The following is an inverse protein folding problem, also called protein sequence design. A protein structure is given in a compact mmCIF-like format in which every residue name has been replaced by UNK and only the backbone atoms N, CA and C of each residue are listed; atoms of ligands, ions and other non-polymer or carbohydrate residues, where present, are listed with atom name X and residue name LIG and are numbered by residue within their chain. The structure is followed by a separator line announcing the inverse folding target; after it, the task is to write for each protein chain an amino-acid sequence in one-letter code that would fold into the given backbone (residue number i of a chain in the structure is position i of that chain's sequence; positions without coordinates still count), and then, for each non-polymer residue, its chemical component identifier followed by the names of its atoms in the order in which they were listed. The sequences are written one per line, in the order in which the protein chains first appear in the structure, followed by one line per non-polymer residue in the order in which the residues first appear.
data_IF_131037470270
#
_entry.id   IF_131037470270
#
_cell.length_a   1.000
_cell.length_b   1.000
_cell.length_c   1.000
_cell.angle_alpha   90.00
_cell.angle_beta   90.00
_cell.angle_gamma   90.00
#
_symmetry.space_group_name_H-M   'P 1'
#
loop_
_entity.id
_entity.type
_entity.pdbx_description
1 polymer ?
#
# COMPACT_ATOMS: atom_id res chain seq x y z
N UNK A 1 -13.53 0.56 7.32
CA UNK A 1 -12.40 0.19 7.09
C UNK A 1 -12.05 1.76 6.84
N UNK A 2 -10.82 2.28 7.45
CA UNK A 2 -10.02 3.79 7.26
C UNK A 2 -10.18 3.92 5.70
N UNK A 3 -10.01 2.72 4.91
CA UNK A 3 -9.51 3.23 3.89
C UNK A 3 -11.04 3.53 2.64
N UNK A 4 -11.91 2.54 3.32
CA UNK A 4 -13.60 2.94 2.73
C UNK A 4 -13.80 4.39 3.29
N UNK A 5 -13.76 4.89 4.26
CA UNK A 5 -13.98 6.39 4.74
C UNK A 5 -12.99 6.87 4.03
N UNK A 6 -11.91 7.01 3.63
CA UNK A 6 -11.13 7.51 2.73
C UNK A 6 -11.53 7.67 0.93
N UNK A 7 -12.46 6.80 0.82
CA UNK A 7 -12.78 6.75 -0.45
C UNK A 7 -14.18 7.19 -0.36
N UNK A 8 -14.74 7.17 0.17
CA UNK A 8 -16.31 7.46 0.52
C UNK A 8 -16.32 9.26 0.27
N UNK A 9 -14.80 10.10 1.05
CA UNK A 9 -14.25 11.42 1.68
C UNK A 9 -13.71 11.76 0.33
N UNK A 10 -13.57 11.10 -0.69
CA UNK A 10 -12.52 11.40 -1.88
C UNK A 10 -12.72 10.03 -3.22
N UNK A 11 -13.90 10.16 -4.07
CA UNK A 11 -13.67 9.64 -4.74
C UNK A 11 -12.58 9.04 -5.99
N UNK A 12 -12.24 10.12 -6.66
CA UNK A 12 -11.25 9.82 -7.14
C UNK A 12 -10.04 9.36 -6.87
N UNK A 13 -10.00 8.99 -5.52
CA UNK A 13 -8.79 7.77 -5.21
C UNK A 13 -8.87 6.26 -5.28
N UNK A 14 -10.60 6.35 -5.72
CA UNK A 14 -10.73 5.08 -5.50
C UNK A 14 -9.79 3.92 -7.26
N UNK A 15 -9.41 5.11 -8.19
CA UNK A 15 -8.48 3.95 -8.97
C UNK A 15 -7.25 3.55 -8.23
N UNK A 16 -6.66 3.93 -7.01
CA UNK A 16 -5.74 3.49 -6.54
C UNK A 16 -5.49 2.12 -6.47
N UNK A 17 -6.81 1.46 -6.04
CA UNK A 17 -7.18 -0.18 -6.53
C UNK A 17 -6.83 -0.90 -7.24
N UNK A 18 -7.02 -0.09 -8.51
CA UNK A 18 -6.65 -0.73 -9.70
C UNK A 18 -5.29 -0.47 -10.31
N UNK A 19 -4.68 0.55 -9.47
CA UNK A 19 -2.68 0.70 -9.64
C UNK A 19 -2.45 0.00 -8.36
N UNK A 20 -3.17 -0.51 -7.41
CA UNK A 20 -2.60 -1.44 -6.64
C UNK A 20 -2.40 -2.80 -7.16
N UNK A 21 -3.59 -3.07 -7.81
CA UNK A 21 -3.81 -4.66 -8.00
C UNK A 21 -2.82 -5.35 -8.79
N UNK A 22 -2.57 -3.99 -10.15
CA UNK A 22 -1.51 -3.86 -11.32
C UNK A 22 -0.04 -4.13 -11.31
N UNK A 23 0.63 -2.89 -10.32
CA UNK A 23 1.79 -2.56 -10.13
C UNK A 23 2.15 -3.59 -8.71
N UNK A 24 1.17 -3.49 -7.90
CA UNK A 24 1.07 -4.17 -7.10
C UNK A 24 1.52 -5.95 -7.54
N UNK A 25 0.84 -6.55 -7.79
CA UNK A 25 1.05 -7.74 -8.97
C UNK A 25 2.51 -8.31 -9.08
N UNK A 26 3.14 -6.74 -10.22
CA UNK A 26 4.34 -7.33 -10.53
C UNK A 26 5.76 -6.95 -9.45
N UNK A 27 5.30 -6.42 -8.32
CA UNK A 27 5.99 -6.02 -6.85
C UNK A 27 6.16 -7.06 -5.88
N UNK A 28 4.90 -7.97 -5.82
CA UNK A 28 4.43 -9.13 -5.28
C UNK A 28 5.42 -10.21 -5.84
N UNK A 29 5.41 -10.34 -7.39
CA UNK A 29 6.37 -11.49 -8.13
C UNK A 29 7.42 -11.20 -7.88
N UNK A 30 7.98 -10.39 -8.08
CA UNK A 30 9.61 -10.01 -8.14
C UNK A 30 9.89 -10.08 -6.46
N UNK A 31 9.58 -9.46 -5.53
CA UNK A 31 9.20 -10.26 -4.15
C UNK A 31 9.28 -11.80 -4.04
N UNK A 32 8.42 -12.51 -4.64
CA UNK A 32 8.90 -13.99 -4.10
C UNK A 32 9.78 -14.64 -4.82
N UNK A 33 10.44 -13.80 -6.71
CA UNK A 33 10.99 -14.62 -6.83
C UNK A 33 12.41 -14.17 -6.29
N UNK A 34 13.21 -13.27 -5.62
CA UNK A 34 13.84 -12.15 -5.01
C UNK A 34 13.94 -13.05 -3.86
N UNK A 35 13.05 -13.72 -2.81
CA UNK A 35 12.92 -14.10 -2.09
C UNK A 35 13.50 -16.18 -2.40
N UNK A 36 13.16 -16.21 -3.09
CA UNK A 36 13.43 -17.45 -3.52
C UNK A 36 14.74 -18.13 -4.12
N UNK A 37 15.92 -17.12 -4.60
CA UNK A 37 16.59 -16.75 -5.03
C UNK A 37 17.83 -16.00 -4.29
N UNK A 38 17.79 -15.32 -2.85
CA UNK A 38 18.41 -14.31 -2.24
C UNK A 38 19.74 -14.69 -2.21
N UNK A 39 20.34 -15.57 -2.45
CA UNK A 39 22.06 -16.07 -2.69
C UNK A 39 22.41 -16.11 -3.61
N UNK A 40 22.10 -15.88 -4.60
CA UNK A 40 21.82 -15.82 -5.89
C UNK A 40 21.60 -14.50 -6.75
N UNK A 41 20.97 -14.06 -6.54
CA UNK A 41 20.37 -12.68 -6.93
C UNK A 41 20.62 -11.45 -6.55
N UNK A 42 20.75 -9.98 -6.79
CA UNK A 42 20.70 -9.09 -5.99
C UNK A 42 19.33 -8.60 -5.70
N UNK A 43 18.85 -8.17 -4.65
CA UNK A 43 17.60 -7.82 -4.26
C UNK A 43 16.82 -6.87 -5.27
N UNK A 44 15.82 -6.87 -5.63
CA UNK A 44 15.35 -6.44 -6.62
C UNK A 44 15.35 -4.26 -6.27
N UNK A 45 15.17 -4.51 -4.98
CA UNK A 45 14.49 -3.14 -4.30
C UNK A 45 16.13 -2.60 -4.13
N UNK A 46 16.50 -1.27 -4.87
CA UNK A 46 17.77 -1.04 -4.32
C UNK A 46 17.80 0.72 -4.30
N UNK A 47 17.48 1.24 -3.21
CA UNK A 47 17.37 2.78 -2.69
C UNK A 47 18.43 3.19 -2.82
N UNK A 48 19.02 4.02 -3.66
CA UNK A 48 20.34 4.84 -3.51
C UNK A 48 21.41 3.71 -3.32
N UNK A 49 21.15 2.53 -4.08
CA UNK A 49 22.06 1.64 -3.88
C UNK A 49 22.10 -0.04 -2.24
N UNK A 50 21.30 0.61 -1.52
CA UNK A 50 21.33 0.08 -0.78
C UNK A 50 20.19 -1.08 -1.06
N UNK A 51 20.50 -2.39 -0.14
CA UNK A 51 19.49 -3.16 -0.26
C UNK A 51 18.74 -3.11 1.11
N UNK A 52 17.17 -2.91 0.51
CA UNK A 52 16.26 -2.98 1.63
C UNK A 52 15.27 -3.99 1.43
N UNK A 53 14.58 -4.55 2.70
CA UNK A 53 13.68 -5.18 2.93
C UNK A 53 12.10 -4.74 2.82
N UNK A 54 11.20 -5.30 1.74
CA UNK A 54 9.87 -4.92 0.96
C UNK A 54 9.16 -3.94 2.24
N UNK A 55 9.50 -4.43 3.63
CA UNK A 55 8.97 -3.38 4.48
C UNK A 55 9.72 -2.59 5.33
N UNK A 56 11.26 -2.07 4.85
CA UNK A 56 11.90 -1.19 5.29
C UNK A 56 11.39 0.19 4.22
N UNK A 57 10.67 -0.03 3.10
CA UNK A 57 10.36 1.10 1.98
C UNK A 57 9.32 1.83 3.46
N UNK A 58 8.83 1.89 4.57
CA UNK A 58 7.92 2.00 4.98
C UNK A 58 8.42 2.99 6.13
N UNK A 59 9.60 2.95 6.37
CA UNK A 59 10.07 3.28 7.60
C UNK A 59 10.64 4.75 7.10
N UNK A 60 10.66 5.94 8.04
CA UNK A 60 11.23 7.64 7.99
C UNK A 60 12.81 7.38 7.94
N UNK A 61 13.53 6.67 7.80
CA UNK A 61 14.69 6.45 6.76
C UNK A 61 14.78 6.16 5.42
N UNK A 62 14.11 5.13 4.98
CA UNK A 62 13.66 5.30 3.94
C UNK A 62 13.04 6.07 2.59
N UNK A 63 12.02 6.44 3.62
CA UNK A 63 10.95 7.31 2.96
C UNK A 63 11.84 8.80 2.38
N UNK A 64 13.05 9.21 3.41
CA UNK A 64 13.37 10.40 3.65
C UNK A 64 14.81 10.51 2.67
N UNK A 65 15.09 9.09 2.41
CA UNK A 65 16.02 9.25 1.11
C UNK A 65 15.56 8.93 -0.61
N UNK A 66 14.18 8.77 -0.28
CA UNK A 66 13.98 9.33 -2.13
C UNK A 66 13.60 10.67 -2.39
N UNK A 67 14.20 10.98 -3.50
CA UNK A 67 15.06 11.95 -3.93
C UNK A 67 13.32 12.84 -4.21
N UNK A 68 12.58 11.99 -4.72
CA UNK A 68 10.95 12.84 -5.23
C UNK A 68 9.97 12.16 -4.24
N UNK A 69 9.73 12.78 -3.16
CA UNK A 69 8.76 12.38 -2.14
C UNK A 69 6.95 12.20 -3.46
N UNK A 70 6.85 12.87 -4.32
CA UNK A 70 6.51 13.23 -4.71
C UNK A 70 5.65 12.18 -5.59
N UNK A 71 6.77 11.76 -6.66
CA UNK A 71 6.79 10.53 -7.26
C UNK A 71 6.50 8.95 -6.24
N UNK A 72 7.00 9.16 -5.51
CA UNK A 72 7.00 8.04 -4.23
C UNK A 72 5.05 8.06 -4.20
N UNK A 73 4.63 8.99 -3.54
CA UNK A 73 3.31 8.60 -3.08
C UNK A 73 2.43 8.64 -4.61
N UNK A 74 2.55 10.08 -5.54
CA UNK A 74 1.64 9.35 -6.61
C UNK A 74 2.03 7.98 -7.43
N UNK A 75 3.19 7.27 -7.16
CA UNK A 75 3.13 6.45 -8.20
C UNK A 75 3.68 4.70 -7.62
N UNK A 76 4.90 5.02 -6.79
CA UNK A 76 5.54 4.06 -6.41
C UNK A 76 5.13 3.35 -4.70
N UNK A 77 4.66 4.28 -4.51
CA UNK A 77 3.57 3.56 -3.02
C UNK A 77 2.50 2.66 -3.51
N UNK A 78 2.05 2.70 -4.27
CA UNK A 78 0.99 1.76 -4.88
C UNK A 78 1.71 0.21 -5.19
N UNK A 79 2.99 0.46 -5.65
CA UNK A 79 3.39 -0.97 -6.00
C UNK A 79 3.65 -2.00 -4.81
N UNK A 80 3.90 -1.25 -3.55
CA UNK A 80 4.31 -1.48 -2.28
C UNK A 80 3.17 -2.19 -1.66
N UNK A 81 2.00 -0.64 -1.37
CA UNK A 81 0.55 -1.15 -1.24
C UNK A 81 0.08 -2.68 -1.33
N UNK A 82 -0.11 -2.32 -2.69
CA UNK A 82 -0.54 -3.93 -3.70
C UNK A 82 0.22 -4.96 -2.85
N UNK A 83 1.53 -5.19 -3.30
CA UNK A 83 2.03 -6.31 -2.75
C UNK A 83 1.95 -6.50 -1.55
N UNK A 84 1.90 -5.70 -0.41
CA UNK A 84 1.33 -5.95 1.07
C UNK A 84 0.37 -7.06 0.84
N UNK A 85 -0.89 -6.22 0.38
CA UNK A 85 -2.13 -6.74 0.78
C UNK A 85 -2.14 -8.28 0.06
N UNK A 86 -1.26 -8.58 -1.04
CA UNK A 86 -1.12 -9.84 -1.80
C UNK A 86 -0.45 -10.45 -1.17
N UNK A 87 0.53 -10.43 -0.43
CA UNK A 87 1.19 -10.57 1.02
C UNK A 87 0.34 -11.63 2.33
N UNK A 88 -0.32 -10.50 1.98
CA UNK A 88 -1.41 -10.97 3.13
C UNK A 88 -2.37 -11.79 3.12
N UNK A 89 -2.60 -12.28 1.64
CA UNK A 89 -3.55 -13.19 1.12
C UNK A 89 -3.37 -14.14 1.08
N UNK A 90 -1.73 -14.19 0.55
CA UNK A 90 -1.18 -15.48 1.00
C UNK A 90 -0.62 -16.01 2.42
N UNK A 91 -0.35 -15.56 3.32
CA UNK A 91 -0.47 -15.66 4.14
C UNK A 91 -2.07 -16.25 5.48
N UNK A 92 -3.18 -15.71 4.83
CA UNK A 92 -4.37 -15.91 5.05
C UNK A 92 -4.73 -17.37 3.98
N UNK A 93 -3.81 -18.11 3.46
CA UNK A 93 -4.26 -18.76 2.50
C UNK A 93 -5.58 -18.95 1.41
N UNK A 94 -5.79 -17.47 0.85
CA UNK A 94 -6.59 -17.09 0.32
C UNK A 94 -6.43 -17.78 -1.68
N UNK A 95 -6.84 -17.97 -1.84
CA UNK A 95 -7.20 -18.34 -3.64
C UNK A 95 -7.35 -16.74 -4.11
N UNK A 96 -6.58 -16.01 -4.12
CA UNK A 96 -6.88 -14.74 -5.20
C UNK A 96 -6.64 -14.66 -6.17
N UNK A 97 -5.12 -15.39 -6.73
CA UNK A 97 -4.68 -14.96 -7.91
C UNK A 97 -5.68 -15.17 -9.41
N UNK A 98 -6.36 -16.60 -8.90
CA UNK A 98 -7.54 -16.39 -10.06
C UNK A 98 -8.37 -15.08 -10.10
N UNK A 99 -9.09 -14.71 -9.30
CA UNK A 99 -10.03 -13.98 -8.92
C UNK A 99 -9.36 -12.50 -9.57
N UNK A 100 -7.81 -12.26 -8.87
CA UNK A 100 -7.12 -10.87 -9.95
C UNK A 100 -7.12 -11.52 -11.32
N UNK A 101 -6.97 -12.43 -12.16
CA UNK A 101 -6.87 -12.48 -13.22
C UNK A 101 -8.71 -12.77 -13.91
N UNK A 102 -9.49 -13.03 -12.95
CA UNK A 102 -11.07 -12.99 -13.18
C UNK A 102 -11.21 -11.25 -13.17
N UNK A 103 -10.44 -10.31 -13.10
CA UNK A 103 -10.09 -8.82 -12.94
C UNK A 103 -11.12 -8.53 -11.82
N UNK A 104 -10.69 -9.17 -10.66
CA UNK A 104 -11.39 -8.97 -9.14
C UNK A 104 -10.17 -7.48 -8.82
N UNK A 105 -10.17 -6.90 -8.02
CA UNK A 105 -9.42 -5.95 -7.24
C UNK A 105 -8.70 -6.23 -6.03
N UNK A 106 -7.34 -6.37 -5.67
CA UNK A 106 -6.52 -7.14 -4.26
C UNK A 106 -7.29 -6.36 -3.38
N UNK A 107 -7.74 -5.21 -3.58
CA UNK A 107 -8.18 -4.31 -2.21
C UNK A 107 -9.33 -4.96 -2.10
N UNK A 108 -10.72 -5.30 -2.31
CA UNK A 108 -12.27 -6.01 -2.39
C UNK A 108 -12.12 -7.24 -2.26
N UNK A 109 -10.74 -8.19 -2.75
CA UNK A 109 -10.56 -9.22 -2.27
C UNK A 109 -10.27 -9.73 -0.41
N UNK A 110 -9.28 -8.94 -0.51
CA UNK A 110 -8.87 -8.67 1.27
C UNK A 110 -9.76 -8.41 2.08
N UNK A 111 -10.27 -7.34 1.46
CA UNK A 111 -11.83 -6.79 2.50
C UNK A 111 -12.88 -7.61 2.31
N UNK A 112 -13.12 -8.39 1.93
CA UNK A 112 -14.15 -9.62 1.74
C UNK A 112 -13.37 -10.89 2.77
N UNK A 113 -12.50 -11.03 2.70
CA UNK A 113 -11.47 -12.01 3.76
C UNK A 113 -11.89 -11.08 5.05
N UNK A 114 -11.24 -10.08 5.46
CA UNK A 114 -11.11 -9.24 6.87
C UNK A 114 -12.49 -9.85 7.06
N UNK A 115 -13.07 -9.39 6.13
CA UNK A 115 -14.79 -9.03 7.14
C UNK A 115 -15.45 -10.81 7.29
N UNK A 116 -15.21 -12.24 6.65
CA UNK A 116 -15.33 -13.03 7.00
C UNK A 116 -14.79 -13.24 8.02
N UNK A 117 -13.39 -13.24 8.86
CA UNK A 117 -12.83 -13.87 9.55
C UNK A 117 -12.29 -12.80 10.71
N UNK A 118 -12.97 -11.11 10.69
CA UNK A 118 -12.91 -10.14 11.92
C UNK A 118 -14.71 -9.63 11.81
N UNK A 119 -15.02 -10.74 12.40
CA UNK A 119 -16.26 -9.99 12.96
C UNK A 119 -16.88 -8.57 13.51
N UNK A 120 -15.96 -8.63 14.18
CA UNK A 120 -15.99 -7.78 15.39
C UNK A 120 -14.71 -6.59 15.69
N UNK A 121 -14.26 -6.04 14.98
CA UNK A 121 -12.97 -5.08 15.36
C UNK A 121 -14.49 -4.07 16.27
N UNK A 122 -14.34 -4.49 17.74
CA UNK A 122 -14.82 -3.15 18.73
C UNK A 122 -14.37 -1.78 18.22
N UNK A 123 -13.44 -1.73 17.65
CA UNK A 123 -12.90 -0.36 17.49
C UNK A 123 -13.71 0.33 16.13
N UNK A 124 -14.56 1.40 16.36
CA UNK A 124 -15.02 2.60 15.17
C UNK A 124 -13.74 3.22 14.66
N UNK A 125 -14.43 3.64 13.55
CA UNK A 125 -13.15 4.47 12.33
C UNK A 125 -12.64 5.37 13.30
N UNK A 126 -13.35 6.37 13.86
CA UNK A 126 -13.06 7.27 15.38
C UNK A 126 -12.45 6.95 16.06
N UNK A 127 -12.06 5.85 16.98
CA UNK A 127 -11.11 5.32 17.42
C UNK A 127 -10.12 5.11 16.91
N UNK A 128 -10.03 4.31 15.49
CA UNK A 128 -8.15 3.96 14.70
C UNK A 128 -7.97 5.75 14.69
N UNK A 129 -8.78 6.75 14.23
CA UNK A 129 -8.36 7.65 13.89
C UNK A 129 -7.53 8.60 15.03
N UNK A 130 -8.62 8.12 16.37
CA UNK A 130 -7.79 9.04 17.81
C UNK A 130 -5.90 8.03 17.74
N UNK A 131 -6.11 6.87 17.66
CA UNK A 131 -5.09 5.81 18.19
C UNK A 131 -4.12 6.29 16.94
N UNK A 132 -4.01 6.74 16.23
CA UNK A 132 -2.96 7.01 14.76
C UNK A 132 -2.49 8.51 14.70
N UNK A 133 -3.53 9.66 15.33
CA UNK A 133 -3.53 10.70 15.76
C UNK A 133 -3.83 11.59 13.62
N UNK A 134 -4.64 10.59 13.33
CA UNK A 134 -5.38 11.25 11.82
C UNK A 134 -5.60 12.55 11.87
N UNK A 135 -6.18 13.43 12.81
CA UNK A 135 -6.45 14.53 13.37
C UNK A 135 -5.04 15.95 12.96
N UNK A 136 -3.94 15.12 13.70
CA UNK A 136 -3.01 15.73 13.19
C UNK A 136 -2.19 15.66 12.37
N UNK A 137 -2.72 15.15 11.14
CA UNK A 137 -2.53 15.22 9.75
C UNK A 137 -2.86 15.66 8.71
N UNK A 138 -3.89 15.82 9.03
CA UNK A 138 -5.25 16.69 8.41
C UNK A 138 -4.47 18.63 7.75
N UNK A 139 -3.99 19.03 8.66
CA UNK A 139 -3.62 20.13 8.82
C UNK A 139 -2.00 19.69 7.50
N UNK A 140 -1.74 19.20 7.87
CA UNK A 140 -0.10 19.14 7.13
C UNK A 140 -0.19 18.47 5.59
N UNK A 141 -1.48 17.80 5.82
CA UNK A 141 -1.62 16.56 4.31
C UNK A 141 -2.57 18.60 3.51
N UNK A 142 -2.95 19.29 4.16
CA UNK A 142 -3.25 20.48 3.40
C UNK A 142 -2.05 21.22 3.44
N UNK A 143 -1.04 21.43 3.86
CA UNK A 143 0.01 22.06 3.69
C UNK A 143 0.31 21.79 2.41
N UNK A 144 0.89 20.44 2.31
CA UNK A 144 1.34 19.76 1.63
C UNK A 144 0.54 19.28 0.02
N UNK A 145 -0.64 19.86 0.02
CA UNK A 145 -1.73 20.25 -1.11
C UNK A 145 -1.62 21.42 -1.59
N UNK A 146 -1.40 22.31 -0.98
CA UNK A 146 -1.00 24.01 -1.43
C UNK A 146 0.05 24.11 -1.57
N UNK A 147 1.09 23.33 -1.42
CA UNK A 147 2.89 23.46 -2.07
C UNK A 147 2.83 22.90 -3.18
N UNK A 148 2.09 21.63 -3.62
CA UNK A 148 1.83 20.96 -4.83
C UNK A 148 0.98 21.59 -5.89
N UNK A 149 -0.22 22.49 -5.42
CA UNK A 149 -0.96 23.43 -6.49
C UNK A 149 0.41 24.64 -6.99
N UNK A 150 0.82 24.67 -6.20
CA UNK A 150 1.54 26.02 -6.09
C UNK A 150 2.68 26.13 -6.92
N UNK A 151 3.17 24.41 -7.50
CA UNK A 151 4.34 23.83 -8.50
C UNK A 151 3.78 23.28 -9.19
N UNK A 152 2.44 23.46 -9.83
CA UNK A 152 1.65 22.43 -11.13
C UNK A 152 1.10 24.27 -11.66
#
# INVERSE_FOLDING_TARGET
TIRDFRYDKFTYMEQEKKVETLEGTAQYIEYKYSSLVQDKVKPPITVNGNKYNFLDVFNEKTLNAFVNLNGFIDKDLYYYTGAIQETYLDKLEVEWKNRVENNELIYDILKEEVKKNWVNSEKSVDDIKNEYGYNNFEDEAEIIVNILKENS
#
